data_IF_434001232212
#
_entry.id   IF_434001232212
#
_cell.length_a   1.000
_cell.length_b   1.000
_cell.length_c   1.000
_cell.angle_alpha   90.00
_cell.angle_beta   90.00
_cell.angle_gamma   90.00
#
_symmetry.space_group_name_H-M   'P 1'
#
loop_
_entity.id
_entity.type
_entity.pdbx_description
1 polymer ?
#
# COMPACT_ATOMS: atom_id res chain seq x y z
N UNK A 1 -4.54 -9.27 5.07
CA UNK A 1 -5.50 -9.20 3.89
C UNK A 1 -4.87 -7.83 3.07
N UNK A 2 -3.83 -7.88 1.85
CA UNK A 2 -3.28 -7.03 1.33
C UNK A 2 -4.35 -6.02 0.18
N UNK A 3 -3.70 -4.83 0.15
CA UNK A 3 -5.28 -3.24 -0.19
C UNK A 3 -4.43 -2.93 -0.92
N UNK A 4 -4.53 -2.36 -2.42
CA UNK A 4 -4.12 -1.90 -3.54
C UNK A 4 -3.91 -0.42 -3.30
N UNK A 5 -2.79 0.27 -2.88
CA UNK A 5 -3.05 1.98 -3.01
C UNK A 5 -3.05 2.32 -4.41
N UNK A 6 -3.68 3.55 -4.68
CA UNK A 6 -3.33 4.18 -6.03
C UNK A 6 -2.44 5.28 -5.44
N UNK A 7 -1.72 5.60 -6.91
CA UNK A 7 -0.77 6.87 -6.72
C UNK A 7 -1.30 7.49 -7.41
N UNK A 8 -2.22 8.27 -7.00
CA UNK A 8 -2.29 9.90 -7.34
C UNK A 8 -2.93 11.13 -6.38
N UNK A 9 -1.91 11.40 -5.76
CA UNK A 9 -1.74 12.88 -5.60
C UNK A 9 -0.49 13.20 -5.26
N UNK A 10 0.02 13.93 -5.37
CA UNK A 10 1.84 14.31 -5.33
C UNK A 10 1.73 14.76 -4.04
N UNK A 11 3.00 15.06 -3.09
CA UNK A 11 3.31 14.87 -2.28
C UNK A 11 4.59 15.95 -2.04
N UNK A 12 4.20 17.28 -1.44
CA UNK A 12 4.73 18.46 -0.99
C UNK A 12 5.95 18.02 -0.44
N UNK A 13 7.37 17.92 -0.61
CA UNK A 13 8.42 17.13 0.04
C UNK A 13 8.31 18.31 1.47
N UNK A 14 7.59 17.73 2.67
CA UNK A 14 8.13 18.08 3.83
C UNK A 14 8.71 17.44 4.59
N UNK A 15 10.22 17.71 5.04
CA UNK A 15 10.57 16.65 5.68
C UNK A 15 10.17 16.16 7.10
N UNK A 16 10.08 15.45 7.65
CA UNK A 16 9.44 14.48 8.80
C UNK A 16 10.19 13.09 8.83
N UNK A 17 11.19 13.34 10.05
CA UNK A 17 11.94 12.63 10.64
C UNK A 17 11.83 11.51 12.01
N UNK A 18 10.64 10.91 11.38
CA UNK A 18 10.21 9.92 11.98
C UNK A 18 11.07 8.24 10.76
N UNK A 19 11.41 7.44 11.91
CA UNK A 19 12.47 6.67 11.49
C UNK A 19 11.27 5.56 11.12
N UNK A 20 10.65 5.67 9.80
CA UNK A 20 10.16 4.33 9.35
C UNK A 20 10.61 3.22 9.50
N UNK A 21 10.27 2.15 10.18
CA UNK A 21 11.04 0.62 10.00
C UNK A 21 10.60 0.55 9.13
N UNK A 22 11.66 0.12 8.03
CA UNK A 22 11.84 -0.50 6.49
C UNK A 22 12.52 -1.81 6.50
N UNK A 23 12.47 -2.58 5.96
CA UNK A 23 12.75 -3.73 5.59
C UNK A 23 12.67 -4.34 4.38
N UNK A 24 13.52 -5.39 3.73
CA UNK A 24 13.57 -6.10 2.55
C UNK A 24 12.63 -6.72 2.71
N UNK A 25 11.79 -7.31 1.65
CA UNK A 25 10.82 -8.22 1.44
C UNK A 25 11.17 -8.79 0.21
N UNK A 26 10.00 -9.72 -0.27
CA UNK A 26 10.18 -10.45 -1.52
C UNK A 26 8.90 -10.85 -1.65
N UNK A 27 8.41 -10.33 -3.02
CA UNK A 27 6.54 -10.82 -3.39
C UNK A 27 7.13 -11.29 -4.84
N UNK A 28 6.46 -12.76 -5.18
CA UNK A 28 6.58 -13.38 -5.65
C UNK A 28 8.28 -13.50 -6.97
N UNK A 29 8.97 -13.43 -5.87
CA UNK A 29 10.52 -13.41 -6.31
C UNK A 29 11.06 -11.85 -6.49
N UNK A 30 10.14 -11.00 -6.27
CA UNK A 30 11.06 -9.46 -6.54
C UNK A 30 11.10 -9.17 -5.55
N UNK A 31 12.33 -8.70 -5.23
CA UNK A 31 12.68 -7.89 -4.21
C UNK A 31 12.01 -6.26 -3.94
N UNK A 32 11.41 -5.92 -2.93
CA UNK A 32 10.12 -4.92 -2.38
C UNK A 32 11.25 -4.69 -1.04
N UNK A 33 10.82 -2.95 -0.95
CA UNK A 33 10.24 -2.60 0.44
C UNK A 33 9.47 -2.74 1.06
N UNK A 34 9.79 -3.01 2.41
CA UNK A 34 8.28 -3.20 3.31
C UNK A 34 8.53 -1.93 4.20
N UNK A 35 7.58 -0.99 4.30
CA UNK A 35 7.03 0.13 5.61
C UNK A 35 6.36 -1.17 6.51
N UNK A 36 6.61 -1.02 7.75
CA UNK A 36 6.53 -1.40 9.04
C UNK A 36 5.77 -0.37 9.54
N UNK A 37 4.13 -0.45 10.08
CA UNK A 37 3.97 0.24 10.96
C UNK A 37 2.64 -0.29 11.29
N UNK A 38 2.84 0.03 13.06
CA UNK A 38 1.84 -0.34 13.74
C UNK A 38 0.79 -0.05 13.80
N UNK A 39 0.64 0.90 13.42
CA UNK A 39 -0.48 1.70 13.44
C UNK A 39 -1.50 1.49 12.47
N UNK A 40 -0.97 1.07 11.11
CA UNK A 40 -1.55 0.46 10.39
C UNK A 40 -2.66 -0.82 10.55
N UNK A 41 -3.87 -0.35 10.38
CA UNK A 41 -4.95 -1.64 10.33
C UNK A 41 -4.78 -2.41 9.67
N UNK A 42 -4.17 -2.21 8.03
CA UNK A 42 -4.14 -3.40 7.32
C UNK A 42 -3.36 -3.38 6.30
N UNK A 43 -2.63 -4.48 5.81
CA UNK A 43 -1.83 -4.37 5.32
C UNK A 43 -1.42 -3.25 3.44
N UNK A 44 -0.63 -2.71 3.03
CA UNK A 44 -1.02 -2.05 1.60
C UNK A 44 0.00 -3.06 0.80
N UNK A 45 -0.36 -2.42 -0.82
CA UNK A 45 0.55 -2.88 -1.64
C UNK A 45 0.66 -2.03 -2.73
N UNK A 46 1.33 -1.58 -3.48
CA UNK A 46 1.51 -0.49 -4.73
C UNK A 46 0.71 -1.12 -5.96
N UNK A 47 -0.37 -0.95 -6.09
CA UNK A 47 -1.28 -1.40 -7.45
C UNK A 47 -0.16 -2.05 -8.96
N UNK A 48 0.73 -1.27 -8.96
CA UNK A 48 1.54 -1.52 -10.18
C UNK A 48 2.29 -2.68 -9.37
N UNK A 49 2.71 -3.21 -8.56
CA UNK A 49 3.40 -4.08 -8.37
C UNK A 49 2.44 -5.45 -7.91
N UNK A 50 1.33 -5.11 -7.68
CA UNK A 50 -0.08 -6.50 -7.52
C UNK A 50 -0.21 -7.01 -9.01
N UNK A 51 -0.40 -5.89 -9.91
CA UNK A 51 -0.76 -6.22 -10.99
C UNK A 51 0.80 -6.65 -12.08
N UNK A 52 1.79 -6.23 -11.94
CA UNK A 52 3.05 -7.05 -12.54
C UNK A 52 3.21 -8.35 -12.84
N UNK A 53 2.75 -8.81 -11.17
CA UNK A 53 3.00 -10.29 -10.88
C UNK A 53 1.40 -10.96 -10.37
N UNK A 54 0.51 -9.95 -11.14
CA UNK A 54 -1.05 -10.99 -11.39
C UNK A 54 -1.60 -11.40 -10.01
N UNK A 55 -0.82 -10.71 -8.97
CA UNK A 55 -1.50 -11.66 -7.85
C UNK A 55 -3.10 -11.70 -7.83
N UNK A 56 -3.57 -12.28 -7.34
CA UNK A 56 -5.17 -12.74 -7.41
C UNK A 56 -6.15 -11.26 -6.71
N UNK A 57 -6.64 -10.54 -7.22
CA UNK A 57 -7.22 -9.83 -6.48
C UNK A 57 -8.87 -9.92 -6.78
N UNK A 58 -9.30 -9.91 -5.95
CA UNK A 58 -11.13 -9.34 -6.53
C UNK A 58 -11.64 -8.25 -6.47
N UNK A 59 -11.67 -8.05 -7.52
CA UNK A 59 -12.41 -6.34 -8.49
C UNK A 59 -13.25 -6.21 -7.56
N UNK A 60 -14.04 -5.03 -7.42
CA UNK A 60 -15.01 -4.59 -7.19
C UNK A 60 -15.66 -4.36 -5.26
N UNK A 61 -14.36 -4.44 -4.57
CA UNK A 61 -14.58 -4.16 -3.12
C UNK A 61 -14.68 -3.10 -2.52
N UNK A 62 -15.75 -2.66 -2.33
CA UNK A 62 -16.02 -1.11 -1.80
C UNK A 62 -15.41 -0.89 -0.26
N UNK A 63 -13.69 -1.16 -0.51
CA UNK A 63 -13.42 -0.28 0.82
C UNK A 63 -12.81 0.99 0.98
N UNK A 64 -12.86 1.28 2.14
CA UNK A 64 -12.24 2.35 1.87
C UNK A 64 -11.27 2.85 3.13
N UNK A 65 -10.13 3.54 3.32
CA UNK A 65 -9.38 3.59 4.24
C UNK A 65 -8.93 5.24 4.61
N UNK A 66 -8.37 5.48 5.66
CA UNK A 66 -7.53 6.69 5.42
C UNK A 66 -6.31 6.77 5.83
N UNK A 67 -5.52 7.26 5.17
CA UNK A 67 -3.66 7.60 5.14
C UNK A 67 -3.49 8.43 6.31
N UNK A 68 -2.11 8.55 6.96
CA UNK A 68 -1.31 9.49 7.61
C UNK A 68 -1.71 10.55 8.09
N UNK A 69 -2.16 11.62 6.45
CA UNK A 69 -2.92 13.10 6.43
C UNK A 69 -3.65 13.32 6.41
N UNK A 70 -4.84 11.84 6.72
CA UNK A 70 -6.67 12.26 7.20
C UNK A 70 -7.30 12.27 5.87
N UNK A 71 -6.44 12.15 4.32
CA UNK A 71 -7.00 11.73 3.49
C UNK A 71 -8.40 10.09 3.18
N UNK A 72 -8.90 10.12 2.78
CA UNK A 72 -10.10 9.16 2.54
C UNK A 72 -9.43 8.72 1.50
N UNK A 73 -9.02 7.56 0.88
CA UNK A 73 -9.30 6.79 0.09
C UNK A 73 -9.74 5.50 -0.90
N UNK A 74 -9.89 5.24 -1.64
CA UNK A 74 -10.91 3.63 -1.72
C UNK A 74 -9.71 3.14 -2.81
N UNK A 75 -9.60 1.65 -2.22
CA UNK A 75 -9.11 0.41 -2.51
C UNK A 75 -9.71 0.19 -4.03
N UNK A 76 -8.93 -0.17 -5.32
CA UNK A 76 -9.53 -0.52 -6.11
C UNK A 76 -9.53 -2.17 -6.45
N UNK A 77 -9.01 -3.07 -5.25
CA UNK A 77 -9.61 -4.48 -4.72
C UNK A 77 -9.03 -4.94 -3.46
N UNK A 78 -9.23 -5.96 -3.32
CA UNK A 78 -8.07 -6.56 -2.02
C UNK A 78 -7.47 -8.08 -2.70
N UNK A 79 -5.93 -8.36 -2.48
CA UNK A 79 -5.72 -8.96 -2.86
C UNK A 79 -5.81 -10.58 -2.03
N UNK A 80 -5.85 -11.94 -2.15
CA UNK A 80 -6.11 -12.68 -1.67
C UNK A 80 -5.00 -13.91 -1.71
#
# INVERSE_FOLDING_TARGET
MLFILNEEEGIDEGECSEVQEEDKGYVEGKEVVVLIDSGATHNFIHQALAEEKKLPMEKGTQFGFTIGDGTRCKGKGICR
#
